data_IF_108404039768
#
_entry.id   IF_108404039768
#
_cell.length_a   1.000
_cell.length_b   1.000
_cell.length_c   1.000
_cell.angle_alpha   90.00
_cell.angle_beta   90.00
_cell.angle_gamma   90.00
#
_symmetry.space_group_name_H-M   'P 1'
#
loop_
_entity.id
_entity.type
_entity.pdbx_description
1 polymer ?
#
# COMPACT_ATOMS: atom_id res chain seq x y z
N UNK A 1 -7.94 -13.67 17.14
CA UNK A 1 -8.08 -14.31 15.29
C UNK A 1 -7.57 -13.56 14.15
N UNK A 2 -8.10 -12.47 13.88
CA UNK A 2 -7.43 -11.92 12.08
C UNK A 2 -5.99 -11.83 12.73
N UNK A 3 -5.78 -11.19 13.82
CA UNK A 3 -3.84 -10.91 13.80
C UNK A 3 -2.92 -12.22 13.81
N UNK A 4 -3.80 -13.78 14.44
CA UNK A 4 -3.08 -14.67 14.31
C UNK A 4 -3.33 -15.26 12.43
N UNK A 5 -4.56 -14.65 12.16
CA UNK A 5 -5.21 -15.25 10.76
C UNK A 5 -3.99 -14.57 9.92
N UNK A 6 -3.62 -13.38 10.30
CA UNK A 6 -2.67 -12.43 9.58
C UNK A 6 -1.31 -13.01 9.29
N UNK A 7 -1.01 -12.98 10.80
CA UNK A 7 0.51 -13.80 10.63
C UNK A 7 0.47 -15.25 10.18
N UNK A 8 -0.12 -16.22 9.89
CA UNK A 8 0.06 -17.32 9.23
C UNK A 8 -0.40 -17.17 7.54
N UNK A 9 -1.21 -16.22 7.38
CA UNK A 9 -1.26 -15.93 5.81
C UNK A 9 0.10 -15.18 5.39
N UNK A 10 0.77 -14.33 6.18
CA UNK A 10 1.76 -13.76 5.79
C UNK A 10 3.10 -14.53 5.31
N UNK A 11 3.33 -15.48 6.51
CA UNK A 11 4.56 -16.59 6.54
C UNK A 11 4.45 -17.46 4.99
N UNK A 12 3.33 -18.29 4.95
CA UNK A 12 2.41 -19.02 4.18
C UNK A 12 1.82 -18.75 3.06
N UNK A 13 0.86 -17.39 2.71
CA UNK A 13 0.44 -17.46 1.89
C UNK A 13 -0.97 -17.98 2.19
N UNK A 14 -1.93 -18.05 1.56
CA UNK A 14 -3.18 -18.44 1.52
C UNK A 14 -3.40 -19.85 1.76
N UNK A 15 -2.67 -20.51 0.70
CA UNK A 15 -2.59 -22.12 0.20
C UNK A 15 -1.92 -22.71 0.98
N UNK A 16 -0.80 -21.91 1.55
CA UNK A 16 -0.17 -23.03 2.74
C UNK A 16 -0.35 -23.03 4.46
N UNK A 17 -1.55 -21.94 4.17
CA UNK A 17 -2.52 -21.53 6.04
C UNK A 17 -3.13 -22.53 6.18
N UNK A 18 -3.13 -22.89 7.47
CA UNK A 18 -4.27 -24.15 7.86
C UNK A 18 -4.91 -23.38 8.76
N UNK A 19 -6.42 -23.65 8.93
CA UNK A 19 -7.22 -23.49 9.87
C UNK A 19 -6.90 -23.49 11.19
N UNK A 20 -6.81 -25.09 11.55
CA UNK A 20 -5.99 -25.66 12.56
C UNK A 20 -4.76 -24.47 13.16
N UNK A 21 -4.09 -24.62 12.47
CA UNK A 21 -2.66 -23.88 12.80
C UNK A 21 -3.01 -22.04 13.04
N UNK A 22 -3.98 -21.46 12.45
CA UNK A 22 -4.60 -20.27 12.70
C UNK A 22 -5.16 -20.33 14.12
N UNK A 23 -5.99 -21.25 15.01
CA UNK A 23 -6.92 -21.51 15.66
C UNK A 23 -6.32 -21.76 17.16
N UNK A 24 -4.39 -22.72 16.42
CA UNK A 24 -3.88 -22.95 17.88
C UNK A 24 -2.83 -21.40 18.50
N UNK A 25 -2.51 -21.04 17.26
CA UNK A 25 -2.37 -19.26 17.09
C UNK A 25 -2.64 -18.43 17.63
N UNK A 26 -4.62 -18.53 18.20
CA UNK A 26 -4.92 -17.68 18.02
C UNK A 26 -5.63 -18.10 19.72
N UNK A 27 -5.25 -19.04 20.21
CA UNK A 27 -5.52 -19.54 21.03
C UNK A 27 -7.09 -19.87 21.40
N UNK A 28 -7.66 -20.27 19.95
CA UNK A 28 -9.14 -20.99 20.62
C UNK A 28 -9.14 -22.04 19.77
N UNK A 29 -10.32 -22.73 19.50
CA UNK A 29 -10.66 -23.79 19.40
C UNK A 29 -10.92 -23.79 17.52
N UNK A 30 -10.84 -24.82 16.86
CA UNK A 30 -10.96 -24.42 14.97
C UNK A 30 -11.98 -24.44 14.99
N UNK A 31 -13.29 -25.39 15.96
CA UNK A 31 -14.68 -24.61 15.83
C UNK A 31 -15.63 -23.64 16.07
N UNK A 32 -14.64 -22.71 16.62
CA UNK A 32 -14.97 -21.25 17.09
C UNK A 32 -14.51 -20.60 15.74
N UNK A 33 -13.49 -20.78 14.91
CA UNK A 33 -12.88 -19.96 14.12
C UNK A 33 -13.62 -20.69 12.77
N UNK A 34 -14.24 -21.62 12.96
CA UNK A 34 -15.36 -22.04 11.59
C UNK A 34 -16.58 -21.60 11.85
N UNK A 35 -16.76 -21.24 13.09
CA UNK A 35 -18.18 -20.57 13.78
C UNK A 35 -18.01 -19.31 12.96
N UNK A 36 -17.07 -18.45 12.92
CA UNK A 36 -16.94 -17.31 13.03
C UNK A 36 -16.49 -17.20 10.95
N UNK A 37 -15.92 -17.66 10.27
CA UNK A 37 -15.38 -17.41 9.28
C UNK A 37 -15.91 -18.67 8.11
N UNK A 38 -16.55 -19.66 9.06
CA UNK A 38 -16.51 -20.81 7.67
C UNK A 38 -15.71 -21.08 7.32
N UNK A 39 -14.74 -20.72 6.65
CA UNK A 39 -13.87 -21.47 5.80
C UNK A 39 -13.00 -20.19 5.44
N UNK A 40 -11.27 -20.81 5.01
CA UNK A 40 -10.12 -20.63 5.06
C UNK A 40 -10.66 -18.92 4.17
N UNK A 41 -11.34 -18.97 3.24
CA UNK A 41 -10.97 -17.74 2.14
C UNK A 41 -12.00 -16.87 2.72
N UNK A 42 -13.08 -17.11 3.25
CA UNK A 42 -13.74 -15.94 4.38
C UNK A 42 -12.70 -15.38 5.36
N UNK A 43 -12.12 -15.71 5.88
CA UNK A 43 -11.24 -15.25 6.85
C UNK A 43 -10.01 -14.91 6.05
N UNK A 44 -9.65 -14.93 5.07
CA UNK A 44 -8.42 -14.55 4.68
C UNK A 44 -8.54 -13.22 4.03
N UNK A 45 -10.16 -13.04 3.08
CA UNK A 45 -10.90 -11.65 2.75
C UNK A 45 -11.44 -11.06 3.84
N UNK A 46 -11.11 -11.22 5.39
CA UNK A 46 -11.54 -10.58 6.52
C UNK A 46 -10.18 -9.89 7.02
N UNK A 47 -9.07 -10.55 6.56
CA UNK A 47 -7.95 -9.98 6.87
C UNK A 47 -7.34 -9.08 6.25
N UNK A 48 -6.94 -9.33 4.62
CA UNK A 48 -7.40 -8.46 3.77
C UNK A 48 -8.19 -7.18 4.14
N UNK A 49 -9.80 -7.11 4.22
CA UNK A 49 -10.28 -6.27 3.70
C UNK A 49 -9.75 -5.03 5.39
N UNK A 50 -9.51 -5.84 6.43
CA UNK A 50 -9.06 -4.94 7.55
C UNK A 50 -7.83 -4.24 7.13
N UNK A 51 -6.57 -5.16 6.16
CA UNK A 51 -5.50 -4.49 6.08
C UNK A 51 -5.36 -3.55 4.85
N UNK A 52 -6.24 -3.79 4.10
CA UNK A 52 -6.94 -2.48 2.11
C UNK A 52 -7.85 -1.46 3.70
N UNK A 53 -8.12 -1.91 5.16
CA UNK A 53 -9.14 -0.59 5.29
C UNK A 53 -8.20 0.46 6.05
N UNK A 54 -6.90 -0.15 6.53
CA UNK A 54 -6.32 0.74 7.11
C UNK A 54 -5.27 1.55 5.72
N UNK A 55 -5.07 1.17 4.71
CA UNK A 55 -4.60 1.88 3.78
C UNK A 55 -5.22 3.18 3.05
N UNK A 56 -6.17 2.75 2.58
CA UNK A 56 -7.33 3.20 1.69
C UNK A 56 -7.51 4.80 2.39
N UNK A 57 -7.73 4.80 3.16
CA UNK A 57 -8.02 6.28 3.91
C UNK A 57 -6.70 7.34 3.79
N UNK A 58 -5.31 6.37 3.90
CA UNK A 58 -4.42 7.32 3.77
C UNK A 58 -3.97 8.12 2.09
N UNK A 59 -4.43 7.22 1.34
CA UNK A 59 -4.76 7.32 -0.64
C UNK A 59 -5.68 8.24 -0.65
N UNK A 60 -7.34 7.72 0.04
CA UNK A 60 -8.03 9.12 -0.01
C UNK A 60 -8.26 10.25 0.29
N UNK A 61 -7.78 10.82 1.32
CA UNK A 61 -6.74 11.79 1.46
C UNK A 61 -5.85 12.69 0.54
N UNK A 62 -4.91 12.03 0.59
CA UNK A 62 -3.97 12.67 -0.47
C UNK A 62 -4.50 12.65 -1.72
N UNK A 63 -5.03 11.99 -2.63
CA UNK A 63 -5.71 11.68 -3.70
C UNK A 63 -7.68 13.20 -4.06
N UNK A 64 -7.82 13.11 -2.44
CA UNK A 64 -9.06 14.11 -2.79
C UNK A 64 -8.97 15.47 -1.66
N UNK A 65 -8.14 16.04 -1.55
CA UNK A 65 -7.92 17.05 -1.21
C UNK A 65 -7.68 18.09 -1.41
N UNK A 66 -7.64 19.49 -1.34
CA UNK A 66 -7.69 21.01 -2.08
C UNK A 66 -6.34 21.65 -2.28
N UNK A 67 -4.89 20.92 -1.67
CA UNK A 67 -3.77 21.13 -2.12
C UNK A 67 -3.31 20.57 -3.05
N UNK A 68 -2.14 21.74 -3.52
CA UNK A 68 -1.26 21.45 -4.84
C UNK A 68 -0.83 20.18 -5.05
N UNK A 69 -0.54 19.60 -6.29
CA UNK A 69 -0.25 18.31 -6.30
C UNK A 69 1.33 18.40 -5.68
N UNK A 70 2.00 19.65 -5.87
CA UNK A 70 3.45 19.39 -4.53
C UNK A 70 3.22 19.06 -3.58
N UNK A 71 1.93 19.71 -2.81
CA UNK A 71 1.99 19.35 -1.56
C UNK A 71 1.33 18.15 -1.23
N UNK A 72 0.75 17.28 -2.35
CA UNK A 72 0.23 15.93 -2.34
C UNK A 72 1.58 14.98 -2.41
N UNK A 73 1.96 15.27 -3.10
CA UNK A 73 3.22 14.25 -3.74
C UNK A 73 4.12 14.49 -2.16
N UNK A 74 4.30 15.31 -1.37
CA UNK A 74 4.92 15.37 0.03
C UNK A 74 4.40 14.86 0.97
N UNK A 75 2.87 15.18 1.40
CA UNK A 75 2.67 14.66 2.29
C UNK A 75 2.40 13.07 2.08
N UNK A 76 2.01 12.48 0.73
CA UNK A 76 1.75 11.45 0.56
C UNK A 76 3.09 10.23 0.95
N UNK A 77 4.42 11.02 0.16
CA UNK A 77 5.28 10.12 0.34
C UNK A 77 6.08 10.01 2.08
N UNK A 78 5.93 11.07 2.78
CA UNK A 78 5.67 10.67 4.12
C UNK A 78 5.17 10.61 4.86
N UNK A 79 3.71 10.24 4.45
CA UNK A 79 2.63 9.40 5.17
C UNK A 79 2.63 7.83 5.31
N UNK A 80 3.33 7.76 4.00
CA UNK A 80 3.48 6.14 3.28
C UNK A 80 4.00 5.79 3.92
N UNK A 81 5.40 6.64 4.16
CA UNK A 81 6.70 5.80 4.31
C UNK A 81 6.31 5.06 6.09
N UNK A 82 5.75 6.41 6.38
CA UNK A 82 5.38 6.12 8.29
C UNK A 82 4.67 5.24 8.45
N UNK A 83 3.65 5.29 7.66
CA UNK A 83 2.24 4.40 7.90
C UNK A 83 3.39 2.87 7.61
N UNK A 84 3.93 3.10 6.44
CA UNK A 84 4.62 1.56 6.10
C UNK A 84 5.64 1.03 7.23
N UNK A 85 6.86 1.61 8.01
CA UNK A 85 7.20 1.72 8.84
C UNK A 85 6.47 1.02 10.17
N UNK A 86 5.07 1.26 10.47
CA UNK A 86 4.35 0.56 11.49
C UNK A 86 3.79 -0.94 10.83
N UNK A 87 3.73 -0.93 9.34
CA UNK A 87 2.91 -2.03 8.62
C UNK A 87 4.01 -2.34 7.74
N UNK A 88 5.18 -2.87 7.63
CA UNK A 88 6.36 -3.27 7.01
C UNK A 88 5.24 -4.12 6.08
N UNK A 89 4.40 -5.21 6.17
CA UNK A 89 4.18 -6.53 5.51
C UNK A 89 3.11 -6.01 4.60
N UNK A 90 2.62 -4.74 4.90
CA UNK A 90 0.92 -4.46 4.38
C UNK A 90 1.37 -4.48 2.24
N UNK A 91 2.17 -3.75 1.90
CA UNK A 91 2.58 -3.51 0.55
C UNK A 91 2.55 -5.04 -0.05
N UNK A 92 4.09 -6.04 0.30
CA UNK A 92 3.42 -7.41 -0.25
C UNK A 92 2.72 -7.84 -0.17
N UNK A 93 2.04 -8.28 0.74
CA UNK A 93 0.50 -8.70 1.35
C UNK A 93 -0.35 -8.37 0.05
N UNK A 94 -0.48 -7.32 0.34
CA UNK A 94 -1.73 -6.27 -0.65
C UNK A 94 -1.43 -7.13 -2.03
N UNK A 95 -0.27 -6.33 -2.53
CA UNK A 95 -0.01 -6.79 -3.98
C UNK A 95 0.34 -8.13 -4.61
N UNK A 96 0.57 -9.12 -3.72
CA UNK A 96 0.70 -10.29 -4.04
C UNK A 96 -0.82 -11.15 -4.28
N UNK A 97 -1.84 -10.63 -3.37
CA UNK A 97 -3.15 -11.28 -3.13
C UNK A 97 -3.86 -10.39 -4.63
N UNK A 98 -3.66 -9.18 -4.90
CA UNK A 98 -4.28 -8.64 -6.14
C UNK A 98 -3.62 -9.26 -7.37
N UNK A 99 -2.62 -10.07 -7.22
CA UNK A 99 -1.76 -10.51 -8.54
C UNK A 99 -2.58 -11.83 -8.39
N UNK A 100 -2.98 -12.33 -7.23
CA UNK A 100 -3.38 -14.11 -7.11
C UNK A 100 -4.90 -13.67 -7.80
N UNK A 101 -5.87 -13.02 -7.03
CA UNK A 101 -6.68 -12.69 -7.43
C UNK A 101 -6.73 -11.49 -7.96
N UNK A 102 -7.19 -11.42 -9.24
CA UNK A 102 -7.84 -9.78 -10.05
C UNK A 102 -9.26 -9.69 -9.98
N UNK A 103 -9.98 -10.56 -9.54
CA UNK A 103 -11.38 -10.71 -8.81
C UNK A 103 -11.38 -9.74 -8.03
N UNK A 104 -10.63 -9.83 -7.23
CA UNK A 104 -10.77 -9.25 -6.07
C UNK A 104 -10.53 -7.95 -5.66
N UNK A 105 -10.14 -7.52 -6.87
CA UNK A 105 -10.14 -5.52 -7.48
C UNK A 105 -11.68 -5.04 -7.56
N UNK A 106 -11.98 -6.26 -8.02
CA UNK A 106 -13.31 -5.70 -9.05
C UNK A 106 -14.39 -5.59 -8.08
N UNK A 107 -13.88 -6.68 -6.60
CA UNK A 107 -15.57 -6.39 -5.27
C UNK A 107 -14.94 -5.36 -4.72
N UNK A 108 -13.93 -5.04 -4.35
CA UNK A 108 -13.30 -3.65 -3.87
C UNK A 108 -13.05 -2.42 -4.04
N UNK A 109 -13.43 -2.57 -5.80
CA UNK A 109 -13.71 -1.29 -6.57
C UNK A 109 -15.09 -0.81 -6.45
N UNK A 110 -16.17 -1.30 -5.89
CA UNK A 110 -17.66 -1.55 -5.39
C UNK A 110 -17.71 -1.40 -4.49
N UNK A 111 -16.60 -0.88 -3.11
CA UNK A 111 -16.74 -0.82 -2.27
C UNK A 111 -16.86 0.86 -1.99
N UNK A 112 -17.46 1.80 -1.51
CA UNK A 112 -17.47 3.12 -1.06
C UNK A 112 -15.90 4.15 -0.84
N UNK A 113 -15.31 2.91 0.07
CA UNK A 113 -13.76 3.65 0.63
C UNK A 113 -12.79 2.91 -0.03
N UNK A 114 -12.71 2.62 -1.88
CA UNK A 114 -12.03 2.35 -2.41
C UNK A 114 -11.51 3.71 -3.23
N UNK A 115 -10.40 3.77 -2.97
CA UNK A 115 -9.26 5.38 -3.59
C UNK A 115 -9.98 5.57 -5.31
N UNK A 116 -9.99 6.70 -5.65
CA UNK A 116 -10.04 6.84 -6.81
C UNK A 116 -9.07 8.13 -7.29
N UNK A 117 -8.76 8.52 -8.51
CA UNK A 117 -7.93 9.34 -8.87
C UNK A 117 -8.74 10.83 -9.53
N UNK A 118 -9.72 10.76 -10.14
CA UNK A 118 -10.61 11.76 -10.40
C UNK A 118 -10.01 13.38 -9.69
N UNK A 119 -10.39 13.60 -8.68
CA UNK A 119 -9.73 14.80 -8.20
C UNK A 119 -8.03 14.81 -8.54
N UNK A 120 -7.56 14.17 -8.40
CA UNK A 120 -6.27 14.28 -8.45
C UNK A 120 -5.88 14.45 -9.89
N UNK A 121 -6.36 14.03 -10.98
CA UNK A 121 -6.51 14.01 -12.83
C UNK A 121 -6.49 15.18 -13.06
N UNK A 122 -8.18 15.69 -12.61
CA UNK A 122 -8.61 17.42 -12.74
C UNK A 122 -7.37 18.06 -12.41
N UNK A 123 -6.74 17.88 -11.06
CA UNK A 123 -5.79 19.08 -10.96
C UNK A 123 -4.50 18.93 -11.62
N UNK A 124 -4.24 17.77 -12.07
CA UNK A 124 -2.88 17.14 -12.67
C UNK A 124 -3.04 18.49 -13.96
N UNK A 125 -4.37 17.72 -14.59
CA UNK A 125 -4.44 18.65 -15.97
C UNK A 125 -4.78 19.82 -16.07
N UNK A 126 -5.43 20.58 -14.71
CA UNK A 126 -5.50 22.30 -14.20
C UNK A 126 -3.66 22.88 -14.02
N UNK A 127 -2.79 22.02 -13.33
CA UNK A 127 -1.46 22.87 -13.01
C UNK A 127 -0.77 22.50 -14.03
N UNK A 128 -0.67 21.54 -14.70
CA UNK A 128 0.10 21.84 -16.45
C UNK A 128 -0.70 22.54 -17.31
N UNK A 129 -2.53 22.79 -17.36
CA UNK A 129 -3.09 24.01 -18.33
C UNK A 129 -1.81 25.19 -17.77
N UNK A 130 -2.17 25.40 -16.32
CA UNK A 130 -1.42 26.51 -16.25
C UNK A 130 0.16 27.01 -15.93
N UNK A 131 0.84 26.21 -16.68
CA UNK A 131 2.10 26.14 -17.04
C UNK A 131 3.01 25.80 -15.57
N UNK A 132 2.47 25.45 -14.43
CA UNK A 132 2.87 25.29 -13.33
C UNK A 132 3.87 23.72 -13.19
N UNK A 133 2.87 22.69 -14.15
CA UNK A 133 3.95 21.51 -14.12
C UNK A 133 4.25 21.68 -15.84
N UNK A 134 4.81 20.33 -15.79
CA UNK A 134 5.57 20.38 -17.20
C UNK A 134 4.34 19.37 -17.56
N UNK A 135 4.18 18.97 -19.22
CA UNK A 135 3.38 17.92 -19.76
C UNK A 135 3.35 16.84 -19.28
N UNK A 136 2.28 16.44 -18.34
CA UNK A 136 2.52 14.71 -17.86
C UNK A 136 1.16 14.23 -18.11
N UNK A 137 1.12 13.39 -18.14
CA UNK A 137 -0.37 12.59 -17.89
C UNK A 137 -0.39 12.43 -16.01
N UNK A 138 -1.84 12.90 -15.63
CA UNK A 138 -1.96 12.06 -13.98
C UNK A 138 -1.80 10.51 -13.44
N UNK A 139 -2.10 9.79 -14.76
CA UNK A 139 -2.01 8.78 -14.77
C UNK A 139 -0.60 7.93 -14.68
N UNK A 140 0.31 8.43 -15.60
CA UNK A 140 1.41 8.51 -15.37
C UNK A 140 2.34 9.08 -13.54
N UNK A 141 1.92 10.47 -13.31
CA UNK A 141 2.19 11.03 -12.79
C UNK A 141 1.99 9.94 -11.34
N UNK A 142 0.52 9.28 -11.53
CA UNK A 142 0.13 8.73 -9.99
C UNK A 142 0.94 7.21 -9.96
N UNK A 143 1.14 6.31 -11.06
CA UNK A 143 2.30 5.27 -11.51
C UNK A 143 3.59 5.67 -10.71
N UNK A 144 4.03 6.82 -11.13
CA UNK A 144 5.44 6.87 -10.82
C UNK A 144 5.15 7.19 -9.37
N UNK A 145 4.28 8.06 -8.90
CA UNK A 145 3.93 8.41 -7.37
C UNK A 145 4.18 7.20 -6.58
N UNK A 146 3.06 5.91 -6.91
CA UNK A 146 3.12 4.82 -6.40
C UNK A 146 3.95 3.97 -6.37
N UNK A 147 5.02 3.40 -7.77
CA UNK A 147 6.12 3.25 -8.11
C UNK A 147 7.28 3.34 -6.54
N UNK A 148 7.46 4.33 -6.49
CA UNK A 148 8.91 4.97 -5.74
C UNK A 148 8.72 5.27 -4.16
N UNK A 149 7.44 5.09 -4.03
CA UNK A 149 6.96 4.75 -2.52
C UNK A 149 6.70 3.29 -2.08
N UNK A 150 6.45 2.64 -3.06
CA UNK A 150 5.46 1.53 -2.76
C UNK A 150 6.76 -0.13 -2.54
N UNK A 151 7.88 0.25 -4.00
CA UNK A 151 8.63 -0.65 -4.49
C UNK A 151 9.75 -1.06 -3.24
N UNK A 152 10.19 -0.09 -2.60
CA UNK A 152 10.95 -0.33 -1.49
C UNK A 152 10.47 -1.19 -0.35
N UNK A 153 9.51 -1.41 -0.34
CA UNK A 153 8.92 -2.25 0.73
C UNK A 153 8.48 -3.72 0.24
N UNK A 154 7.94 -3.63 -0.90
CA UNK A 154 7.57 -4.88 -1.61
C UNK A 154 8.99 -5.76 -2.04
N UNK A 155 10.22 -4.79 -2.12
CA UNK A 155 11.13 -5.70 -3.03
C UNK A 155 12.59 -5.54 -1.74
N UNK A 156 12.06 -5.36 -0.67
CA UNK A 156 12.89 -5.02 0.37
C UNK A 156 14.41 -5.71 0.71
N UNK A 157 14.43 -7.04 0.51
CA UNK A 157 15.08 -8.25 0.77
C UNK A 157 16.13 -7.63 -1.05
N UNK A 158 15.67 -8.16 -1.61
CA UNK A 158 16.23 -7.79 -3.22
C UNK A 158 17.01 -6.46 -3.32
N UNK A 159 16.49 -5.31 -2.87
CA UNK A 159 17.02 -3.91 -2.15
C UNK A 159 18.61 -4.15 -1.60
N UNK A 160 18.35 -4.83 -0.31
CA UNK A 160 19.10 -5.03 0.64
C UNK A 160 20.26 -5.68 0.13
N UNK A 161 20.29 -7.06 -0.80
CA UNK A 161 21.38 -7.61 -1.37
C UNK A 161 21.79 -7.02 -2.07
N UNK A 162 21.28 -5.75 -2.99
CA UNK A 162 22.00 -5.13 -4.05
C UNK A 162 22.92 -3.71 -3.68
N UNK A 163 22.18 -3.18 -2.07
CA UNK A 163 23.08 -2.34 -1.67
C UNK A 163 23.60 -2.51 -0.21
N UNK A 164 24.05 -4.12 -0.46
CA UNK A 164 25.21 -4.52 0.42
C UNK A 164 24.43 -4.08 2.15
N UNK A 165 23.16 -3.64 2.05
CA UNK A 165 22.53 -3.20 3.71
C UNK A 165 22.13 -4.17 4.47
N UNK A 166 21.81 -3.72 6.42
CA UNK A 166 21.57 -4.81 6.84
C UNK A 166 20.26 -3.86 7.21
N UNK A 167 19.28 -4.79 7.63
CA UNK A 167 18.45 -3.74 8.35
C UNK A 167 18.58 -2.35 8.88
N UNK A 168 18.91 -2.07 9.73
CA UNK A 168 19.02 -0.60 10.48
C UNK A 168 19.81 -0.05 9.34
N UNK A 169 20.68 -0.46 8.42
CA UNK A 169 21.12 0.91 7.42
C UNK A 169 19.62 1.10 6.79
N UNK A 170 19.22 0.24 5.85
CA UNK A 170 18.18 0.40 5.05
C UNK A 170 17.12 0.93 5.34
N UNK A 171 16.62 0.81 6.72
CA UNK A 171 15.69 2.12 7.35
C UNK A 171 15.94 3.06 7.39
N UNK A 172 17.50 3.16 7.91
CA UNK A 172 17.56 4.76 7.68
C UNK A 172 17.67 5.14 6.44
N UNK A 173 18.13 4.53 5.02
CA UNK A 173 17.90 4.76 3.94
C UNK A 173 16.64 5.40 3.60
N UNK A 174 14.94 4.48 3.87
CA UNK A 174 13.88 4.39 3.96
C UNK A 174 13.45 5.64 4.85
N UNK A 175 14.06 5.77 5.33
CA UNK A 175 13.39 7.69 6.26
C UNK A 175 13.92 8.74 5.65
N UNK A 176 15.06 8.46 5.07
CA UNK A 176 15.74 9.87 4.06
C UNK A 176 14.59 10.12 2.78
N UNK A 177 13.99 8.89 2.46
CA UNK A 177 13.58 8.84 1.19
C UNK A 177 11.65 9.74 1.34
N UNK A 178 11.12 9.85 2.81
CA UNK A 178 10.54 11.15 3.18
C UNK A 178 10.15 12.28 2.12
N UNK A 179 11.85 13.04 2.61
CA UNK A 179 11.97 14.18 1.76
C UNK A 179 12.68 13.73 0.05
N UNK A 180 13.65 12.67 0.01
CA UNK A 180 14.31 12.54 -1.34
C UNK A 180 13.52 12.04 -2.09
N UNK A 181 12.67 11.11 -2.42
CA UNK A 181 11.54 10.66 -3.01
C UNK A 181 10.56 12.20 -3.47
N UNK A 182 10.34 12.71 -2.63
CA UNK A 182 9.08 13.74 -2.55
C UNK A 182 10.56 15.14 -3.71
N UNK A 183 11.05 15.40 -3.17
CA UNK A 183 11.77 16.25 -4.17
C UNK A 183 12.19 15.53 -5.54
N UNK A 184 12.68 14.46 -5.57
CA UNK A 184 13.06 13.97 -7.00
C UNK A 184 11.83 13.99 -7.40
N UNK A 185 10.43 13.63 -7.53
CA UNK A 185 9.18 13.43 -8.36
C UNK A 185 8.68 15.05 -8.18
N UNK A 186 8.80 16.00 -7.36
CA UNK A 186 8.49 17.33 -7.63
C UNK A 186 9.74 18.42 -8.73
N UNK A 187 11.24 17.71 -8.63
CA UNK A 187 11.81 18.28 -10.05
C UNK A 187 11.56 17.91 -11.19
N UNK A 188 11.38 16.55 -11.17
CA UNK A 188 11.01 15.97 -12.66
C UNK A 188 9.76 16.54 -13.13
N UNK A 189 8.68 16.99 -12.78
CA UNK A 189 7.65 17.50 -13.08
C UNK A 189 7.23 19.15 -13.23
N UNK A 190 7.95 19.88 -12.61
CA UNK A 190 7.89 21.32 -12.32
C UNK A 190 8.59 22.46 -12.93
N UNK A 191 8.07 23.00 -13.72
CA UNK A 191 7.90 24.30 -14.41
C UNK A 191 8.92 25.00 -13.50
N UNK A 192 10.03 25.61 -14.02
CA UNK A 192 11.26 26.83 -13.50
C UNK A 192 10.82 27.71 -14.53
#
# INVERSE_FOLDING_TARGET
MLEAAKNVFQSKGMDGARMQEIADKAGINKAMLHYYYRNKQLLFEAVFNNAFSLLAPQLNTILNDDSSIEKKIRNFTSNYISFMDKHPYLPAFVIQELNRNPEFILKMKNNLGFPNIEKFKIQVNQEVKDGILKPISAEQLFMNVMALNVFPFVAKPLLMAFTNKGDEDYNKLIEKRKTEVADFIINSIKNF
#
